data_IF_661894521348
#
_entry.id   IF_661894521348
#
_cell.length_a   1.000
_cell.length_b   1.000
_cell.length_c   1.000
_cell.angle_alpha   90.00
_cell.angle_beta   90.00
_cell.angle_gamma   90.00
#
_symmetry.space_group_name_H-M   'P 1'
#
loop_
_entity.id
_entity.type
_entity.pdbx_description
1 polymer ?
#
# COMPACT_ATOMS: atom_id res chain seq x y z
N UNK A 1 -20.26 16.96 6.67
CA UNK A 1 -20.21 15.72 5.40
C UNK A 1 -18.68 15.75 4.88
N UNK A 2 -18.08 14.39 4.99
CA UNK A 2 -16.82 14.12 4.80
C UNK A 2 -17.24 14.38 2.93
N UNK A 3 -16.22 14.95 2.83
CA UNK A 3 -16.28 15.99 1.60
C UNK A 3 -16.31 14.82 0.37
N UNK A 4 -16.48 14.60 -0.49
CA UNK A 4 -16.43 13.51 -1.97
C UNK A 4 -14.93 13.34 -1.92
N UNK A 5 -14.24 13.93 -1.65
CA UNK A 5 -12.54 13.96 -1.52
C UNK A 5 -12.13 13.21 -0.63
N UNK A 6 -12.40 13.31 0.72
CA UNK A 6 -12.13 12.22 1.62
C UNK A 6 -12.56 10.90 1.49
N UNK A 7 -13.80 10.73 0.97
CA UNK A 7 -14.17 9.43 0.58
C UNK A 7 -13.52 8.43 -0.40
N UNK A 8 -12.90 9.14 -1.85
CA UNK A 8 -12.00 8.60 -2.93
C UNK A 8 -10.79 8.64 -2.39
N UNK A 9 -10.38 9.46 -1.19
CA UNK A 9 -9.23 8.79 -0.51
C UNK A 9 -8.95 7.60 0.09
N UNK A 10 -10.14 7.78 1.03
CA UNK A 10 -10.10 6.40 1.85
C UNK A 10 -10.72 5.21 0.78
N UNK A 11 -11.21 5.38 -0.10
CA UNK A 11 -11.91 4.34 -1.01
C UNK A 11 -10.52 3.62 -1.55
N UNK A 12 -9.28 4.74 -1.98
CA UNK A 12 -7.65 4.65 -2.45
C UNK A 12 -7.38 3.51 -1.56
N UNK A 13 -7.36 4.05 -0.25
CA UNK A 13 -6.79 3.24 0.85
C UNK A 13 -6.82 1.95 0.93
N UNK A 14 -8.32 1.78 0.92
CA UNK A 14 -9.02 0.30 1.28
C UNK A 14 -8.64 -0.82 0.38
N UNK A 15 -8.61 -0.17 -0.67
CA UNK A 15 -8.03 -0.74 -2.07
C UNK A 15 -6.64 -1.38 -1.60
N UNK A 16 -5.87 -0.76 -1.13
CA UNK A 16 -4.34 -0.75 -0.83
C UNK A 16 -4.52 -2.21 0.51
N UNK A 17 -5.12 -1.44 1.09
CA UNK A 17 -4.98 -2.54 2.36
C UNK A 17 -6.19 -3.87 2.32
N UNK A 18 -6.89 -3.84 1.20
CA UNK A 18 -7.53 -5.63 0.58
C UNK A 18 -6.83 -6.10 -0.23
N UNK A 19 -6.23 -5.18 -1.04
CA UNK A 19 -5.48 -5.80 -2.74
C UNK A 19 -4.54 -5.81 -2.78
N UNK A 20 -3.47 -5.47 -1.52
CA UNK A 20 -2.09 -5.19 -1.95
C UNK A 20 -1.76 -3.86 -2.56
N UNK A 21 -2.50 -3.62 -3.44
CA UNK A 21 -1.97 -2.45 -4.40
C UNK A 21 -3.13 -1.47 -4.93
N UNK A 22 -2.75 0.10 -5.14
CA UNK A 22 -3.46 0.58 -5.91
C UNK A 22 -3.14 1.84 -6.73
N UNK A 23 -3.18 2.04 -7.61
CA UNK A 23 -2.74 3.73 -8.75
C UNK A 23 -3.77 4.86 -8.87
N UNK A 24 -3.53 5.50 -8.52
CA UNK A 24 -3.64 7.20 -8.60
C UNK A 24 -3.09 8.02 -9.17
N UNK A 25 -4.13 8.91 -9.83
CA UNK A 25 -3.33 9.95 -10.53
C UNK A 25 -2.83 11.02 -9.95
N UNK A 26 -2.01 11.68 -10.31
CA UNK A 26 -1.47 13.10 -9.84
C UNK A 26 -2.10 14.40 -9.18
N UNK A 27 -3.09 14.74 -10.60
CA UNK A 27 -4.36 15.39 -10.33
C UNK A 27 -5.76 14.77 -9.39
N UNK A 28 -5.72 13.78 -9.02
CA UNK A 28 -6.42 13.40 -7.78
C UNK A 28 -5.74 13.53 -6.54
N UNK A 29 -4.78 13.22 -6.25
CA UNK A 29 -3.76 13.99 -4.96
C UNK A 29 -3.96 15.38 -4.75
N UNK A 30 -4.00 15.94 -6.06
CA UNK A 30 -4.10 17.87 -5.87
C UNK A 30 -5.45 17.78 -5.46
N UNK A 31 -6.51 17.47 -5.91
CA UNK A 31 -7.81 17.44 -5.59
C UNK A 31 -7.98 17.28 -4.23
N UNK A 32 -6.71 16.27 -3.67
CA UNK A 32 -7.35 16.13 -2.32
C UNK A 32 -6.72 16.82 -1.32
N UNK A 33 -5.14 16.93 -1.35
CA UNK A 33 -4.22 17.60 -0.59
C UNK A 33 -3.79 18.63 -1.17
N UNK A 34 -3.93 19.45 -2.11
CA UNK A 34 -3.18 20.79 -3.09
C UNK A 34 -1.92 20.28 -3.52
N UNK A 35 -1.78 19.12 -3.20
CA UNK A 35 -0.20 19.18 -3.52
C UNK A 35 -0.21 18.36 -5.05
N UNK A 36 1.36 18.79 -5.84
CA UNK A 36 1.84 18.37 -6.62
C UNK A 36 2.67 16.94 -6.49
N UNK A 37 2.78 16.79 -5.06
CA UNK A 37 3.66 15.30 -4.58
C UNK A 37 3.60 14.64 -3.33
N UNK A 38 3.90 13.69 -3.00
CA UNK A 38 3.72 13.21 -1.41
C UNK A 38 4.96 13.18 -1.42
N UNK A 39 4.90 14.75 -0.27
CA UNK A 39 5.54 15.41 1.04
C UNK A 39 5.24 14.51 2.20
N UNK A 40 5.61 14.84 2.87
CA UNK A 40 5.79 14.40 4.55
C UNK A 40 4.27 14.35 5.33
N UNK A 41 3.59 15.44 4.48
CA UNK A 41 2.06 16.00 5.25
C UNK A 41 1.35 14.99 4.60
N UNK A 42 1.40 14.86 3.40
CA UNK A 42 0.54 13.85 2.66
C UNK A 42 1.12 12.61 2.75
N UNK A 43 2.31 12.23 3.09
CA UNK A 43 2.49 10.83 3.51
C UNK A 43 2.21 10.38 4.75
N UNK A 44 1.92 11.29 6.17
CA UNK A 44 1.33 11.34 7.39
C UNK A 44 0.16 10.86 7.00
N UNK A 45 -0.56 11.35 6.17
CA UNK A 45 -2.29 11.04 6.18
C UNK A 45 -2.31 9.97 5.30
N UNK A 46 -2.45 9.70 4.51
CA UNK A 46 -1.52 8.21 3.67
C UNK A 46 -1.75 7.06 4.67
N UNK A 47 -0.39 7.36 5.32
CA UNK A 47 -0.16 6.14 6.68
C UNK A 47 -0.83 6.12 7.46
N UNK A 48 -1.36 7.54 8.28
CA UNK A 48 -2.38 7.60 9.23
C UNK A 48 -3.69 6.78 8.92
N UNK A 49 -4.02 7.00 7.58
CA UNK A 49 -5.90 6.39 6.78
C UNK A 49 -5.35 4.56 6.79
N UNK A 50 -3.91 4.83 6.33
CA UNK A 50 -3.59 2.84 6.30
C UNK A 50 -3.98 2.20 7.62
N UNK A 51 -2.88 2.92 8.36
CA UNK A 51 -3.49 2.04 9.87
C UNK A 51 -4.82 1.88 10.40
N UNK A 52 -5.53 3.09 10.18
CA UNK A 52 -6.56 3.25 10.61
C UNK A 52 -7.55 1.48 9.91
N UNK A 53 -7.36 1.75 8.77
CA UNK A 53 -8.27 0.81 7.79
C UNK A 53 -7.61 -0.77 8.10
N UNK A 54 -6.26 -1.03 8.47
CA UNK A 54 -5.51 -2.11 8.66
C UNK A 54 -6.36 -2.66 9.84
N UNK A 55 -5.96 -1.54 10.92
CA UNK A 55 -6.09 -1.98 12.21
C UNK A 55 -7.88 -2.38 11.66
N UNK A 56 -9.00 -1.63 11.50
CA UNK A 56 -10.10 -2.22 11.27
C UNK A 56 -10.66 -3.56 10.88
N UNK A 57 -9.52 -3.72 9.40
CA UNK A 57 -9.63 -5.43 8.99
C UNK A 57 -8.97 -6.12 9.63
N UNK A 58 -8.20 -5.82 11.15
CA UNK A 58 -7.60 -7.15 12.21
C UNK A 58 -6.07 -7.24 11.69
N UNK A 59 -5.11 -6.83 11.20
CA UNK A 59 -4.30 -6.57 10.57
C UNK A 59 -3.67 -6.68 12.18
N UNK A 60 -2.66 -7.93 12.61
CA UNK A 60 -2.08 -8.02 13.82
C UNK A 60 -0.72 -7.28 13.65
N UNK A 61 -0.01 -7.15 12.88
CA UNK A 61 1.08 -6.20 12.27
C UNK A 61 0.74 -5.45 11.02
N UNK A 62 1.21 -3.96 11.08
CA UNK A 62 0.59 -3.12 9.74
C UNK A 62 1.99 -3.11 8.98
N UNK A 63 1.13 -3.41 7.80
CA UNK A 63 2.16 -4.55 6.78
C UNK A 63 3.12 -3.09 5.80
N UNK A 64 4.44 -3.40 5.50
CA UNK A 64 4.90 -2.00 5.43
C UNK A 64 4.31 -1.84 4.09
N UNK A 65 4.34 -0.65 3.73
CA UNK A 65 3.61 0.79 2.52
C UNK A 65 4.36 1.43 1.59
N UNK A 66 4.33 1.00 0.57
CA UNK A 66 5.77 1.24 -0.46
C UNK A 66 5.01 2.19 -1.02
N UNK A 67 5.94 3.08 -2.16
CA UNK A 67 5.16 4.00 -3.30
C UNK A 67 5.57 4.10 -4.66
N UNK A 68 5.40 3.78 -5.56
CA UNK A 68 6.18 3.65 -6.61
C UNK A 68 5.91 4.37 -7.65
N UNK A 69 6.59 5.57 -7.78
CA UNK A 69 6.23 7.28 -8.54
C UNK A 69 6.67 6.80 -10.37
N UNK A 70 5.51 7.22 -10.90
CA UNK A 70 5.70 7.51 -12.23
C UNK A 70 5.10 8.86 -12.91
N UNK A 71 5.34 9.48 -13.86
CA UNK A 71 5.20 11.06 -14.58
C UNK A 71 3.96 10.94 -14.37
N UNK A 72 2.85 10.34 -14.68
CA UNK A 72 1.16 10.36 -14.70
C UNK A 72 0.92 10.00 -13.28
N UNK A 73 1.14 9.04 -12.77
CA UNK A 73 0.82 8.53 -11.84
C UNK A 73 1.73 7.84 -10.44
N UNK A 74 0.87 7.64 -9.42
CA UNK A 74 1.47 6.83 -8.03
C UNK A 74 0.64 5.58 -7.97
N UNK A 75 1.67 4.44 -7.67
CA UNK A 75 0.94 3.34 -6.99
C UNK A 75 1.65 2.69 -5.57
N UNK A 76 0.51 2.86 -4.55
CA UNK A 76 0.74 2.66 -3.37
C UNK A 76 0.74 1.04 -3.67
N UNK A 77 1.79 0.43 -2.41
CA UNK A 77 1.49 -1.18 -2.58
C UNK A 77 2.35 -1.46 -1.01
N UNK A 78 1.26 -2.54 -0.70
CA UNK A 78 1.88 -3.06 0.91
C UNK A 78 2.14 -4.61 0.01
N UNK A 79 3.49 -4.66 1.49
CA UNK A 79 3.39 -6.62 1.88
C UNK A 79 2.40 -7.02 1.92
N UNK A 80 2.90 -8.30 1.66
CA UNK A 80 1.76 -9.32 2.35
C UNK A 80 1.96 -9.42 3.75
N UNK A 81 0.76 -9.82 3.97
CA UNK A 81 0.71 -10.39 5.45
C UNK A 81 1.14 -11.26 5.89
N UNK A 82 1.23 -11.94 7.18
CA UNK A 82 2.28 -13.67 6.93
C UNK A 82 0.91 -14.38 7.09
N UNK A 83 -0.48 -14.17 7.32
CA UNK A 83 -1.48 -15.28 7.12
C UNK A 83 -1.85 -14.60 5.34
N UNK A 84 -1.66 -14.05 4.84
CA UNK A 84 -1.72 -14.14 3.49
C UNK A 84 -0.98 -15.05 2.11
N UNK A 85 -1.82 -16.05 1.45
CA UNK A 85 -0.67 -16.54 0.47
C UNK A 85 -0.50 -15.56 -0.61
N UNK A 86 0.36 -14.09 -0.62
CA UNK A 86 1.21 -13.70 -1.48
C UNK A 86 2.03 -14.34 -2.22
N UNK A 87 2.56 -14.47 -3.38
CA UNK A 87 3.38 -14.96 -4.21
C UNK A 87 4.06 -13.70 -5.46
N UNK A 88 5.11 -13.67 -5.53
CA UNK A 88 5.78 -13.10 -7.21
C UNK A 88 6.06 -14.39 -7.79
N UNK A 89 5.12 -13.32 -9.08
CA UNK A 89 5.53 -13.90 -10.55
C UNK A 89 6.48 -13.34 -10.77
N UNK A 90 7.73 -13.64 -11.25
CA UNK A 90 8.83 -13.67 -12.34
C UNK A 90 8.76 -13.29 -13.62
N UNK A 91 9.84 -12.48 -13.82
CA UNK A 91 9.37 -11.90 -15.41
C UNK A 91 9.43 -13.18 -16.55
N UNK A 92 9.60 -14.26 -16.10
CA UNK A 92 9.58 -15.37 -17.16
C UNK A 92 7.94 -15.77 -16.71
N UNK A 93 7.08 -15.23 -16.01
CA UNK A 93 5.78 -15.63 -15.76
C UNK A 93 5.80 -17.01 -14.34
N UNK A 94 6.87 -17.55 -14.38
CA UNK A 94 7.07 -18.72 -13.03
C UNK A 94 6.89 -17.67 -11.55
N UNK A 95 6.27 -18.70 -10.80
CA UNK A 95 6.24 -18.22 -9.31
C UNK A 95 7.74 -18.07 -8.84
N UNK A 96 8.00 -17.27 -8.12
CA UNK A 96 9.37 -16.76 -7.53
C UNK A 96 9.18 -18.17 -5.74
N UNK A 97 9.65 -19.29 -6.10
CA UNK A 97 9.64 -20.37 -4.63
C UNK A 97 10.22 -18.71 -3.42
N UNK A 98 9.29 -18.72 -2.89
CA UNK A 98 10.34 -18.03 -1.08
C UNK A 98 11.07 -19.16 -0.74
N UNK A 99 12.41 -18.34 -1.13
CA UNK A 99 13.41 -18.97 0.48
C UNK A 99 13.09 -18.94 1.59
N UNK A 100 12.24 -19.65 2.14
CA UNK A 100 12.28 -20.08 3.78
C UNK A 100 13.76 -19.79 3.67
N UNK A 101 13.94 -18.62 5.01
CA UNK A 101 15.31 -18.74 5.29
C UNK A 101 15.39 -19.41 6.51
N UNK A 102 15.78 -20.77 6.31
CA UNK A 102 16.22 -21.32 7.29
C UNK A 102 17.37 -20.82 7.71
N UNK A 103 17.56 -20.11 8.82
CA UNK A 103 18.47 -20.16 9.53
C UNK A 103 18.92 -20.83 10.68
N UNK A 104 20.00 -21.99 9.87
CA UNK A 104 20.57 -22.75 10.32
C UNK A 104 21.68 -21.99 11.44
N UNK A 105 20.64 -21.83 12.74
CA UNK A 105 21.94 -21.81 14.36
C UNK A 105 22.57 -23.19 14.31
N UNK A 106 23.76 -22.95 13.80
CA UNK A 106 24.48 -24.10 14.19
C UNK A 106 25.38 -24.10 15.85
N UNK A 107 25.14 -25.13 16.11
CA UNK A 107 25.54 -25.49 17.62
C UNK A 107 26.92 -25.08 18.29
#
# INVERSE_FOLDING_TARGET
>A
MLTHHDVAFSNLIDRVARYGAATCAWDELYAWFGAEEIDATVWRAVYARYREICTHYGFEELPELQVYRFDAFFTLVREGADDEGVAIIGADGELEEEEDGEEDEAA
#
